data_IF_125349236423
#
_entry.id   IF_125349236423
#
_cell.length_a   1.000
_cell.length_b   1.000
_cell.length_c   1.000
_cell.angle_alpha   90.00
_cell.angle_beta   90.00
_cell.angle_gamma   90.00
#
_symmetry.space_group_name_H-M   'P 1'
#
loop_
_entity.id
_entity.type
_entity.pdbx_description
1 polymer ?
#
# COMPACT_ATOMS: atom_id res chain seq x y z
N UNK A 1 22.49 -9.22 21.40
CA UNK A 1 20.99 -8.28 21.35
C UNK A 1 19.55 -8.34 21.23
N UNK A 2 18.99 -9.73 21.65
CA UNK A 2 17.42 -10.30 21.68
C UNK A 2 16.17 -9.46 21.78
N UNK A 3 16.33 -8.52 22.86
CA UNK A 3 15.50 -7.67 22.98
C UNK A 3 14.98 -6.89 21.98
N UNK A 4 16.06 -5.97 21.15
CA UNK A 4 15.80 -5.48 19.93
C UNK A 4 15.09 -5.77 18.83
N UNK A 5 14.91 -7.54 19.00
CA UNK A 5 14.28 -8.63 17.77
C UNK A 5 13.09 -8.49 18.08
N UNK A 6 12.76 -8.47 19.51
CA UNK A 6 11.43 -8.82 19.78
C UNK A 6 10.62 -7.68 20.00
N UNK A 7 11.34 -6.04 20.20
CA UNK A 7 10.80 -5.05 19.86
C UNK A 7 10.25 -4.80 18.26
N UNK A 8 11.54 -5.06 17.70
CA UNK A 8 11.42 -5.04 16.18
C UNK A 8 10.26 -5.99 15.53
N UNK A 9 9.79 -7.44 16.16
CA UNK A 9 9.06 -8.23 16.02
C UNK A 9 7.38 -7.20 16.27
N UNK A 10 7.62 -6.44 17.47
CA UNK A 10 6.27 -6.36 17.92
C UNK A 10 6.03 -5.03 17.51
N UNK A 11 6.87 -3.97 17.02
CA UNK A 11 6.46 -2.78 16.24
C UNK A 11 5.84 -3.08 14.77
N UNK A 12 6.61 -3.84 14.03
CA UNK A 12 6.39 -4.59 12.86
C UNK A 12 4.76 -5.12 12.87
N UNK A 13 4.32 -5.93 13.73
CA UNK A 13 2.92 -6.31 14.17
C UNK A 13 1.86 -5.47 14.06
N UNK A 14 2.10 -4.54 15.09
CA UNK A 14 1.52 -3.69 15.30
C UNK A 14 1.18 -2.56 13.89
N UNK A 15 2.12 -1.94 13.40
CA UNK A 15 2.22 -1.17 12.51
C UNK A 15 1.86 -2.01 11.33
N UNK A 16 1.81 -2.98 10.56
CA UNK A 16 0.58 -3.82 10.16
C UNK A 16 -0.74 -3.69 10.49
N UNK A 17 -0.87 -4.28 11.40
CA UNK A 17 -2.20 -4.59 12.07
C UNK A 17 -3.13 -3.21 11.95
N UNK A 18 -2.86 -1.91 12.70
CA UNK A 18 -3.08 -0.49 12.83
C UNK A 18 -3.24 -0.23 11.29
N UNK A 19 -2.45 -0.47 10.23
CA UNK A 19 -2.53 -0.16 8.80
C UNK A 19 -3.80 -0.33 7.74
N UNK A 20 -3.45 -2.40 8.50
CA UNK A 20 -4.97 -3.00 7.83
C UNK A 20 -6.38 -2.42 8.61
N UNK A 21 -6.25 -1.99 9.76
CA UNK A 21 -7.47 -1.65 10.52
C UNK A 21 -8.07 -0.26 9.99
N UNK A 22 -7.25 0.71 9.69
CA UNK A 22 -7.57 1.89 8.40
C UNK A 22 -8.43 1.94 7.75
N UNK A 23 -8.33 0.23 7.17
CA UNK A 23 -9.14 -0.12 5.60
C UNK A 23 -10.57 -0.46 6.26
N UNK A 24 -10.79 -0.64 7.15
CA UNK A 24 -12.22 -0.61 7.80
C UNK A 24 -12.80 0.37 8.38
N UNK A 25 -12.18 1.35 8.19
CA UNK A 25 -12.58 2.73 8.76
C UNK A 25 -13.78 3.12 7.89
N UNK A 26 -13.14 3.08 6.38
CA UNK A 26 -13.81 3.75 5.50
C UNK A 26 -15.23 2.82 5.15
N UNK A 27 -16.18 3.64 6.04
CA UNK A 27 -17.49 3.43 5.56
C UNK A 27 -18.21 4.32 4.98
N UNK A 28 -18.73 3.57 3.75
CA UNK A 28 -20.37 4.49 3.30
C UNK A 28 -19.82 4.51 1.22
N UNK A 29 -18.72 3.96 1.21
CA UNK A 29 -18.78 4.16 -0.41
C UNK A 29 -18.76 2.46 -1.11
N UNK A 30 -19.55 1.93 -1.89
CA UNK A 30 -19.92 1.02 -3.04
C UNK A 30 -18.80 0.87 -3.57
N UNK A 31 -18.25 -0.30 -3.84
CA UNK A 31 -17.15 -0.51 -4.90
C UNK A 31 -15.76 -0.47 -4.43
N UNK A 32 -15.39 -0.13 -3.24
CA UNK A 32 -13.80 0.41 -2.96
C UNK A 32 -13.89 -0.73 -1.83
N UNK A 33 -12.16 -1.11 -2.60
CA UNK A 33 -11.43 -2.21 -1.84
C UNK A 33 -10.77 -1.46 -0.63
N UNK A 34 -11.45 -1.45 0.56
CA UNK A 34 -11.03 -1.69 1.83
C UNK A 34 -9.42 -2.09 2.13
N UNK A 35 -9.04 -3.32 1.89
CA UNK A 35 -8.04 -4.34 1.97
C UNK A 35 -6.88 -3.40 1.08
N UNK A 36 -7.21 -3.00 -0.02
CA UNK A 36 -5.94 -2.15 -0.92
C UNK A 36 -5.82 -0.56 -0.62
N UNK A 37 -6.88 0.25 0.25
CA UNK A 37 -6.65 1.20 1.30
C UNK A 37 -5.65 1.01 2.39
N UNK A 38 -6.14 -0.15 3.01
CA UNK A 38 -4.63 -0.45 4.22
C UNK A 38 -3.93 -0.63 3.78
N UNK A 39 -3.34 -1.52 2.42
CA UNK A 39 -2.60 -1.78 2.20
C UNK A 39 -1.42 -0.70 1.58
N UNK A 40 -2.34 -0.01 0.80
CA UNK A 40 -1.90 1.15 0.09
C UNK A 40 -0.84 2.40 1.39
N UNK A 41 -1.38 2.24 2.55
CA UNK A 41 -1.06 2.87 3.40
C UNK A 41 0.57 2.50 4.51
N UNK A 42 0.43 0.93 4.18
CA UNK A 42 1.53 0.60 4.68
C UNK A 42 2.89 0.95 4.25
N UNK A 43 3.30 1.77 3.34
CA UNK A 43 4.44 2.12 3.46
C UNK A 43 4.69 2.92 4.03
N UNK A 44 6.34 2.80 4.81
CA UNK A 44 6.43 4.15 5.35
C UNK A 44 7.91 4.65 4.77
N UNK A 45 7.62 5.81 4.08
CA UNK A 45 8.91 6.32 3.43
C UNK A 45 9.98 7.27 4.37
N UNK A 46 10.69 8.00 3.49
CA UNK A 46 11.53 8.99 4.50
C UNK A 46 11.43 9.20 5.11
N UNK A 47 10.12 9.95 6.10
CA UNK A 47 10.19 10.70 7.61
C UNK A 47 9.45 9.34 8.88
N UNK A 48 9.87 8.37 8.21
CA UNK A 48 9.97 6.90 9.42
C UNK A 48 11.55 6.82 9.60
N UNK A 49 12.74 6.98 8.58
CA UNK A 49 14.04 7.10 8.55
C UNK A 49 14.02 8.72 9.54
N UNK A 50 13.81 9.40 9.13
CA UNK A 50 13.61 10.73 9.60
C UNK A 50 13.68 10.64 11.25
N UNK A 51 12.67 9.79 11.25
CA UNK A 51 12.16 10.11 12.67
C UNK A 51 13.39 9.44 13.49
N UNK A 52 13.46 7.87 13.03
CA UNK A 52 15.03 7.32 13.65
C UNK A 52 16.17 8.26 13.99
N UNK A 53 16.35 8.79 13.05
CA UNK A 53 17.45 9.77 12.85
C UNK A 53 17.53 11.07 14.04
N UNK A 54 16.40 11.79 14.29
CA UNK A 54 16.11 12.56 15.34
C UNK A 54 15.79 11.61 16.66
N UNK A 55 15.38 10.78 16.50
CA UNK A 55 15.60 10.05 17.67
C UNK A 55 16.58 9.24 18.20
N UNK A 56 17.75 9.18 17.58
CA UNK A 56 18.85 8.64 18.01
C UNK A 56 20.08 9.80 18.12
N UNK A 57 19.68 11.13 17.86
CA UNK A 57 20.35 11.99 17.79
C UNK A 57 20.08 12.77 18.84
N UNK A 58 18.65 13.07 19.58
CA UNK A 58 18.34 13.34 20.90
C UNK A 58 18.61 12.52 21.95
N UNK A 59 18.79 11.46 21.79
CA UNK A 59 19.07 9.56 22.75
C UNK A 59 18.40 9.23 23.26
N UNK A 60 16.79 9.49 22.14
CA UNK A 60 15.68 9.13 23.12
C UNK A 60 15.20 8.00 22.68
N UNK A 61 15.95 7.17 21.86
CA UNK A 61 15.91 5.50 21.05
C UNK A 61 16.99 5.30 21.41
N UNK A 62 16.92 3.55 22.18
CA UNK A 62 18.06 2.73 22.47
C UNK A 62 19.13 2.75 21.10
N UNK A 63 20.17 2.11 20.72
CA UNK A 63 20.20 1.84 19.66
C UNK A 63 20.00 0.11 18.80
N UNK A 64 19.36 -0.83 19.73
CA UNK A 64 18.19 -1.62 19.32
C UNK A 64 17.23 -0.83 18.41
N UNK A 65 16.52 -0.19 19.80
CA UNK A 65 15.48 0.36 18.90
C UNK A 65 15.62 1.08 18.00
N UNK A 66 16.37 2.07 17.50
CA UNK A 66 16.79 2.60 16.06
C UNK A 66 17.08 1.37 14.96
N UNK A 67 18.03 0.63 15.25
CA UNK A 67 17.77 -0.63 14.53
C UNK A 67 16.64 -1.30 14.06
N UNK A 68 16.23 -0.90 15.00
CA UNK A 68 14.49 -2.22 14.98
C UNK A 68 13.75 -1.19 13.93
N UNK A 69 13.55 0.27 14.11
CA UNK A 69 12.37 0.52 13.22
C UNK A 69 12.87 1.21 12.23
N UNK A 70 14.53 1.49 11.88
CA UNK A 70 15.48 1.11 10.34
C UNK A 70 14.89 0.21 9.66
N UNK A 71 15.13 -1.32 10.28
CA UNK A 71 14.43 -2.62 9.81
C UNK A 71 13.15 -2.38 9.00
N UNK A 72 12.30 -2.33 10.45
CA UNK A 72 10.94 -1.65 10.25
C UNK A 72 10.38 -1.31 8.62
N UNK A 73 10.97 -0.05 8.88
CA UNK A 73 10.49 0.68 7.72
C UNK A 73 11.10 0.17 6.35
N UNK A 74 12.11 0.06 6.33
CA UNK A 74 12.80 -1.18 4.87
C UNK A 74 11.50 -1.86 4.91
N UNK A 75 11.85 -3.19 5.47
CA UNK A 75 10.71 -4.37 5.44
C UNK A 75 9.65 -3.89 4.94
N UNK A 76 8.80 -3.07 5.44
CA UNK A 76 7.45 -2.73 5.19
C UNK A 76 7.40 -2.11 3.50
N UNK A 77 8.53 -1.17 3.65
CA UNK A 77 8.35 -0.53 1.75
C UNK A 77 8.88 -1.35 1.03
N UNK A 78 9.85 -2.48 0.94
CA UNK A 78 9.77 -3.47 0.20
C UNK A 78 8.37 -4.78 0.12
N UNK A 79 7.67 -4.92 1.12
CA UNK A 79 6.36 -5.55 1.25
C UNK A 79 4.78 -5.04 0.91
N UNK A 80 5.16 -3.29 0.73
CA UNK A 80 3.92 -2.96 0.05
C UNK A 80 3.63 -2.91 -1.52
N UNK A 81 4.96 -3.04 -2.13
CA UNK A 81 4.62 -3.32 -3.60
C UNK A 81 3.83 -5.10 -3.73
N UNK A 82 4.54 -6.13 -3.19
CA UNK A 82 4.28 -7.34 -3.72
C UNK A 82 2.45 -7.57 -3.35
N UNK A 83 2.51 -6.86 -2.00
CA UNK A 83 1.05 -6.74 -0.95
C UNK A 83 -0.39 -5.95 -1.70
N UNK A 84 0.16 -4.84 -2.21
CA UNK A 84 -0.72 -4.02 -3.12
C UNK A 84 -1.31 -4.69 -4.13
N UNK A 85 -0.11 -5.62 -4.55
CA UNK A 85 -0.86 -6.35 -6.09
C UNK A 85 -1.42 -7.29 -5.56
N UNK A 86 -1.26 -7.98 -4.69
CA UNK A 86 -2.29 -8.86 -4.22
C UNK A 86 -3.65 -8.33 -3.68
N UNK A 87 -3.34 -7.40 -2.87
CA UNK A 87 -4.63 -6.46 -2.23
C UNK A 87 -5.64 -6.19 -3.74
N UNK A 88 -5.17 -5.93 -4.92
CA UNK A 88 -5.77 -5.42 -6.29
C UNK A 88 -6.27 -6.58 -6.73
N UNK A 89 -5.42 -7.41 -6.86
CA UNK A 89 -5.58 -9.03 -7.48
C UNK A 89 -7.05 -9.82 -6.65
N UNK A 90 -7.32 -9.17 -5.78
CA UNK A 90 -8.79 -9.93 -5.28
C UNK A 90 -9.93 -8.92 -5.73
N UNK A 91 -9.67 -7.71 -6.45
CA UNK A 91 -10.37 -6.96 -7.15
C UNK A 91 -10.58 -7.16 -8.96
N UNK A 92 -9.34 -8.05 -9.34
CA UNK A 92 -9.70 -8.34 -10.59
C UNK A 92 -10.65 -9.38 -10.85
N UNK A 93 -11.25 -10.00 -9.89
CA UNK A 93 -12.38 -10.77 -9.61
C UNK A 93 -13.16 -10.73 -10.28
N UNK A 94 -13.43 -9.02 -9.88
CA UNK A 94 -14.83 -8.19 -10.05
C UNK A 94 -14.43 -7.64 -11.26
N UNK A 95 -13.80 -6.95 -11.41
CA UNK A 95 -13.22 -6.24 -12.80
C UNK A 95 -12.78 -6.94 -14.02
N UNK A 96 -12.56 -8.29 -13.85
CA UNK A 96 -12.37 -9.23 -14.98
C UNK A 96 -13.34 -10.17 -15.68
N UNK A 97 -14.57 -9.96 -15.15
CA UNK A 97 -15.84 -9.78 -15.67
C UNK A 97 -16.64 -9.06 -16.73
N UNK A 98 -15.80 -8.05 -17.25
CA UNK A 98 -16.28 -6.83 -17.91
C UNK A 98 -14.35 -6.91 -18.55
N UNK A 99 -14.81 -8.20 -19.71
CA UNK A 99 -13.98 -8.34 -20.78
C UNK A 99 -15.30 -8.06 -21.75
N UNK A 100 -15.21 -6.54 -22.52
CA UNK A 100 -16.35 -7.02 -23.68
C UNK A 100 -16.08 -7.25 -24.47
N UNK A 101 -16.75 -8.96 -24.70
CA UNK A 101 -16.27 -9.75 -26.00
C UNK A 101 -16.16 -8.89 -27.32
N UNK A 102 -15.21 -8.88 -28.16
CA UNK A 102 -14.96 -7.61 -29.60
C UNK A 102 -16.57 -8.41 -29.99
N UNK A 103 -17.21 -7.90 -30.16
CA UNK A 103 -18.67 -7.36 -30.82
C UNK A 103 -17.99 -7.61 -32.50
N UNK A 104 -17.67 -8.73 -32.93
CA UNK A 104 -17.23 -8.77 -34.28
C UNK A 104 -18.54 -8.10 -35.02
N UNK A 105 -18.61 -7.17 -35.14
CA UNK A 105 -20.32 -6.87 -36.24
C UNK A 105 -19.16 -6.29 -37.52
N UNK A 106 -19.19 -6.94 -38.34
CA UNK A 106 -18.97 -6.67 -39.70
C UNK A 106 -17.61 -6.00 -40.12
N UNK A 107 -16.50 -6.09 -39.47
CA UNK A 107 -15.30 -6.22 -40.10
C UNK A 107 -14.52 -4.79 -40.35
N UNK A 108 -14.71 -3.75 -39.61
CA UNK A 108 -13.46 -3.07 -39.34
C UNK A 108 -13.08 -2.50 -38.71
N UNK A 109 -11.90 -1.99 -38.45
CA UNK A 109 -11.49 -1.69 -37.15
C UNK A 109 -11.31 0.30 -37.16
N UNK A 110 -12.07 0.30 -36.06
CA UNK A 110 -12.44 1.69 -35.46
C UNK A 110 -11.14 1.90 -34.31
N UNK A 111 -10.72 2.97 -34.78
CA UNK A 111 -9.07 3.76 -34.24
C UNK A 111 -9.75 4.71 -33.11
N UNK A 112 -9.21 4.29 -31.82
CA UNK A 112 -9.83 5.77 -30.87
C UNK A 112 -9.76 7.06 -31.59
N UNK A 113 -11.41 7.18 -31.49
CA UNK A 113 -11.62 9.04 -31.53
C UNK A 113 -10.60 9.47 -30.01
N UNK A 114 -9.50 10.02 -30.64
CA UNK A 114 -9.40 11.18 -29.72
C UNK A 114 -10.43 12.10 -29.22
N UNK A 115 -10.49 12.42 -27.70
CA UNK A 115 -11.37 13.07 -27.64
C UNK A 115 -10.84 14.26 -27.35
N UNK A 116 -10.61 15.01 -28.23
CA UNK A 116 -10.14 16.39 -28.60
C UNK A 116 -11.14 17.15 -27.52
N UNK A 117 -10.81 17.41 -26.19
CA UNK A 117 -11.39 18.17 -25.66
C UNK A 117 -11.04 20.12 -26.21
N UNK A 118 -12.06 20.27 -26.61
CA UNK A 118 -12.37 21.96 -27.29
C UNK A 118 -12.61 22.51 -26.26
N UNK A 119 -11.53 23.55 -26.15
CA UNK A 119 -11.58 24.88 -24.98
C UNK A 119 -12.68 25.94 -25.04
N UNK A 120 -14.29 25.69 -24.67
CA UNK A 120 -14.74 27.13 -25.11
C UNK A 120 -15.04 27.48 -23.48
#
# INVERSE_FOLDING_TARGET
NWEGLIIAAFLIVVAIVGKVVTGFGVFGQPGINRLAIGVGMIPRGEVGLVFAAIGASTGALSEALNAAIIVMVILTTFLAPPLLRWAFSQNTSDVMGEVPEPVLEGGEILQPEFVESDPQ
#
